data_IF_849728688078
#
_entry.id   IF_849728688078
#
_cell.length_a   1.000
_cell.length_b   1.000
_cell.length_c   1.000
_cell.angle_alpha   90.00
_cell.angle_beta   90.00
_cell.angle_gamma   90.00
#
_symmetry.space_group_name_H-M   'P 1'
#
loop_
_entity.id
_entity.type
_entity.pdbx_description
1 polymer ?
#
# COMPACT_ATOMS: atom_id res chain seq x y z
N UNK A 1 -11.64 -13.04 -11.37
CA UNK A 1 -11.48 -13.54 -9.46
C UNK A 1 -10.15 -12.69 -9.27
N UNK A 2 -9.97 -11.82 -8.12
CA UNK A 2 -8.54 -10.95 -8.23
C UNK A 2 -8.00 -11.92 -6.91
N UNK A 3 -6.47 -11.92 -6.74
CA UNK A 3 -6.23 -12.45 -5.80
C UNK A 3 -6.22 -12.21 -4.40
N UNK A 4 -6.03 -12.98 -3.42
CA UNK A 4 -6.94 -12.23 -2.19
C UNK A 4 -5.32 -12.42 -0.57
N UNK A 5 -4.84 -11.33 -1.14
CA UNK A 5 -3.22 -11.26 -0.35
C UNK A 5 -3.30 -9.93 0.79
N UNK A 6 -2.36 -10.10 1.59
CA UNK A 6 -2.41 -9.36 2.53
C UNK A 6 -0.98 -8.95 2.59
N UNK A 7 -0.34 -7.65 3.37
CA UNK A 7 0.15 -7.27 4.10
C UNK A 7 0.59 -6.92 5.36
N UNK A 8 2.02 -7.49 6.33
CA UNK A 8 1.97 -6.69 7.70
C UNK A 8 3.61 -6.47 7.68
N UNK A 9 3.30 -5.21 8.53
CA UNK A 9 4.72 -4.96 9.51
C UNK A 9 5.15 -5.80 10.39
N UNK A 10 6.35 -6.23 10.96
CA UNK A 10 6.23 -6.93 12.13
C UNK A 10 6.49 -6.31 13.08
N UNK A 11 5.72 -7.27 13.94
CA UNK A 11 5.76 -6.41 15.37
C UNK A 11 7.45 -6.69 15.74
N UNK A 12 8.25 -7.62 15.64
CA UNK A 12 9.62 -8.04 16.08
C UNK A 12 10.56 -7.66 14.68
N UNK A 13 11.85 -7.41 14.97
CA UNK A 13 13.12 -7.38 14.22
C UNK A 13 13.56 -8.69 13.76
N UNK A 14 13.08 -8.77 12.27
CA UNK A 14 13.41 -9.43 11.34
C UNK A 14 14.30 -8.97 10.07
N UNK A 15 16.15 -8.69 11.02
CA UNK A 15 16.84 -8.20 9.87
C UNK A 15 16.39 -7.08 8.77
N UNK A 16 16.23 -7.42 7.38
CA UNK A 16 15.78 -6.50 6.52
C UNK A 16 14.13 -6.37 6.21
N UNK A 17 13.60 -7.28 6.32
CA UNK A 17 12.06 -7.77 6.11
C UNK A 17 11.29 -6.75 6.75
N UNK A 18 10.77 -6.02 5.59
CA UNK A 18 9.71 -4.47 6.35
C UNK A 18 8.63 -4.98 5.98
N UNK A 19 8.56 -6.19 5.26
CA UNK A 19 7.01 -6.24 5.08
C UNK A 19 6.59 -7.84 4.92
N UNK A 20 6.02 -8.40 5.68
CA UNK A 20 5.39 -10.25 5.69
C UNK A 20 4.13 -10.16 4.43
N UNK A 21 4.13 -11.01 3.69
CA UNK A 21 3.01 -11.34 2.81
C UNK A 21 2.42 -12.58 2.75
N UNK A 22 0.84 -12.25 2.77
CA UNK A 22 -0.09 -14.45 3.07
C UNK A 22 -1.25 -13.74 3.73
N UNK A 23 -1.89 -14.91 4.12
CA UNK A 23 -3.32 -14.57 4.78
C UNK A 23 -3.37 -13.56 5.69
N UNK A 24 -4.06 -13.13 5.90
CA UNK A 24 -4.31 -12.02 7.04
C UNK A 24 -5.10 -13.00 8.20
N UNK A 25 -4.96 -13.09 9.49
CA UNK A 25 -5.61 -13.68 10.37
C UNK A 25 -5.44 -12.49 11.92
N UNK A 26 -7.12 -12.07 12.06
CA UNK A 26 -7.10 -11.02 12.85
C UNK A 26 -7.74 -11.80 14.13
N UNK A 27 -7.64 -10.97 15.25
CA UNK A 27 -8.25 -10.56 16.48
C UNK A 27 -8.87 -9.61 16.62
N UNK A 28 -9.76 -9.58 16.64
CA UNK A 28 -10.60 -8.05 17.04
C UNK A 28 -10.83 -7.62 18.45
N UNK A 29 -11.01 -9.01 18.95
CA UNK A 29 -11.27 -8.89 20.40
C UNK A 29 -9.72 -7.77 21.19
N UNK A 30 -8.94 -8.97 20.66
CA UNK A 30 -7.74 -8.08 21.21
C UNK A 30 -6.80 -7.19 20.57
N UNK A 31 -7.56 -6.76 19.24
CA UNK A 31 -6.63 -6.22 18.23
C UNK A 31 -5.03 -6.84 17.89
N UNK A 32 -5.49 -8.31 17.79
CA UNK A 32 -3.71 -9.11 17.35
C UNK A 32 -4.21 -9.22 15.79
N UNK A 33 -2.96 -8.96 15.22
CA UNK A 33 -3.06 -9.46 14.01
C UNK A 33 -1.94 -10.51 13.24
N UNK A 34 -1.76 -11.33 12.51
CA UNK A 34 -1.07 -11.82 12.30
C UNK A 34 -0.86 -12.32 10.36
N UNK A 35 0.26 -12.98 9.66
CA UNK A 35 0.27 -12.75 8.58
C UNK A 35 0.85 -14.34 8.50
N UNK A 36 -0.35 -15.24 7.89
CA UNK A 36 0.38 -16.60 7.67
C UNK A 36 1.27 -16.53 5.73
N UNK A 37 2.13 -16.51 6.31
CA UNK A 37 3.18 -15.80 5.45
C UNK A 37 4.13 -17.88 4.60
N UNK A 38 3.78 -18.13 3.51
CA UNK A 38 4.59 -19.00 2.82
C UNK A 38 6.19 -19.86 3.56
N UNK A 39 6.05 -20.62 3.86
CA UNK A 39 7.50 -20.82 4.72
C UNK A 39 7.83 -20.58 6.11
N UNK A 40 7.19 -19.55 6.63
CA UNK A 40 7.73 -18.88 8.06
C UNK A 40 6.66 -18.75 8.78
N UNK A 41 5.18 -19.33 8.09
CA UNK A 41 4.31 -19.75 9.48
C UNK A 41 3.07 -18.54 9.81
N UNK A 42 2.86 -18.62 10.86
CA UNK A 42 2.44 -17.21 11.32
C UNK A 42 3.00 -15.98 12.13
N UNK A 43 3.39 -15.12 11.12
CA UNK A 43 4.19 -14.14 11.85
C UNK A 43 3.48 -13.02 12.24
N UNK A 44 3.30 -12.23 13.81
CA UNK A 44 2.95 -11.17 14.69
C UNK A 44 3.39 -9.99 14.09
N UNK A 45 2.33 -9.07 13.49
CA UNK A 45 2.11 -8.16 12.98
C UNK A 45 1.62 -6.95 13.30
N UNK A 46 1.72 -5.57 13.37
CA UNK A 46 1.13 -5.03 13.64
C UNK A 46 0.12 -4.74 13.27
N UNK A 47 -1.21 -4.24 14.02
CA UNK A 47 -2.90 -4.42 13.39
C UNK A 47 -2.75 -3.14 12.65
N UNK A 48 -2.40 -2.21 12.87
CA UNK A 48 -2.86 -0.67 11.73
C UNK A 48 -1.86 -0.68 10.49
N UNK A 49 -1.16 -2.08 10.56
CA UNK A 49 0.04 -2.04 9.16
C UNK A 49 -0.80 -2.87 7.79
N UNK A 50 -1.72 -3.81 8.61
CA UNK A 50 -2.36 -5.01 7.98
C UNK A 50 -3.01 -4.13 6.48
N UNK A 51 -3.02 -4.68 5.53
CA UNK A 51 -3.17 -4.05 4.58
C UNK A 51 -3.51 -4.68 2.93
N UNK A 52 -4.66 -4.42 2.55
CA UNK A 52 -4.74 -5.94 1.11
C UNK A 52 -3.77 -5.20 0.16
N UNK A 53 -4.13 -6.22 -0.56
CA UNK A 53 -3.25 -6.25 -2.35
C UNK A 53 -4.87 -5.94 -3.09
N UNK A 54 -4.51 -4.92 -3.98
CA UNK A 54 -5.38 -4.09 -4.73
C UNK A 54 -5.91 -4.91 -5.90
N UNK A 55 -4.59 -6.05 -6.24
CA UNK A 55 -5.03 -6.79 -7.53
C UNK A 55 -3.76 -6.31 -8.61
N UNK A 56 -3.99 -4.91 -8.27
CA UNK A 56 -2.96 -4.18 -9.51
C UNK A 56 -1.65 -4.34 -9.51
N UNK A 57 -0.44 -3.69 -10.12
CA UNK A 57 0.67 -3.31 -9.71
C UNK A 57 1.37 -1.90 -10.55
N UNK A 58 2.56 -1.56 -10.36
CA UNK A 58 2.27 -0.42 -10.67
C UNK A 58 3.27 -0.55 -12.18
N UNK A 59 3.64 0.68 -12.30
CA UNK A 59 4.89 0.45 -13.76
C UNK A 59 6.28 -0.67 -13.70
N UNK A 60 6.81 -0.89 -12.52
CA UNK A 60 7.67 -1.76 -12.25
C UNK A 60 7.01 -3.22 -11.83
N UNK A 61 5.78 -3.59 -12.19
CA UNK A 61 5.52 -4.50 -11.48
C UNK A 61 5.38 -4.66 -10.02
N UNK A 62 5.31 -3.46 -9.29
CA UNK A 62 5.13 -3.65 -7.98
C UNK A 62 4.12 -3.85 -7.51
N UNK A 63 3.62 -4.35 -6.44
CA UNK A 63 2.01 -5.12 -5.99
C UNK A 63 1.67 -3.89 -5.27
N UNK A 64 0.35 -3.22 -5.51
CA UNK A 64 -0.20 -2.03 -4.98
C UNK A 64 -1.02 -2.74 -3.47
N UNK A 65 -1.04 -2.17 -2.56
CA UNK A 65 -1.48 -2.21 -1.06
C UNK A 65 -2.26 -1.39 -0.41
N UNK A 66 -3.08 -1.59 -0.15
CA UNK A 66 -3.95 0.09 0.82
C UNK A 66 -2.46 0.54 1.84
N UNK A 67 -2.80 1.98 1.50
CA UNK A 67 -1.80 2.91 2.21
C UNK A 67 -0.86 3.18 1.64
N UNK A 68 -0.34 2.71 0.25
CA UNK A 68 0.61 2.37 -0.28
C UNK A 68 0.53 4.17 -1.05
N UNK A 69 1.94 4.40 -1.50
CA UNK A 69 1.26 5.75 -2.17
C UNK A 69 2.62 5.74 -3.57
N UNK A 70 1.73 6.67 -4.72
CA UNK A 70 1.83 6.06 -6.05
C UNK A 70 2.02 7.80 -6.43
N UNK A 71 2.74 7.56 -7.48
CA UNK A 71 3.17 9.24 -8.04
C UNK A 71 2.28 8.92 -9.83
N UNK A 72 1.73 9.81 -10.05
CA UNK A 72 1.53 9.92 -11.93
C UNK A 72 2.13 11.06 -12.22
N UNK A 73 2.99 11.01 -13.38
CA UNK A 73 3.77 12.29 -13.56
C UNK A 73 3.65 12.37 -15.36
N UNK A 74 2.69 13.62 -15.35
CA UNK A 74 2.52 13.69 -17.29
C UNK A 74 3.24 15.59 -17.50
N UNK A 75 3.28 15.45 -18.35
CA UNK A 75 3.73 17.27 -19.13
C UNK A 75 1.81 17.61 -19.14
N UNK A 76 2.17 18.53 -19.07
CA UNK A 76 0.88 19.37 -19.31
C UNK A 76 1.01 21.10 -19.54
N UNK A 77 0.93 21.15 -21.22
CA UNK A 77 0.97 22.29 -21.88
C UNK A 77 0.09 23.31 -21.54
N UNK A 78 -0.60 23.26 -20.55
CA UNK A 78 -1.21 24.30 -19.33
C UNK A 78 -0.36 25.07 -18.91
N UNK A 79 0.57 24.25 -18.32
CA UNK A 79 1.40 24.32 -17.04
C UNK A 79 2.59 24.86 -17.44
N UNK A 80 2.87 24.26 -18.78
CA UNK A 80 4.40 24.28 -18.86
C UNK A 80 5.23 24.31 -18.20
N UNK A 81 5.39 22.40 -17.92
CA UNK A 81 6.26 21.66 -17.30
C UNK A 81 5.33 20.07 -16.81
N UNK A 82 6.28 20.17 -16.25
CA UNK A 82 5.88 18.55 -15.23
C UNK A 82 5.11 18.67 -14.15
N UNK A 83 3.94 17.89 -13.98
CA UNK A 83 3.18 17.52 -12.97
C UNK A 83 3.41 16.63 -12.29
N UNK A 84 3.32 16.55 -11.08
CA UNK A 84 3.61 15.08 -10.14
C UNK A 84 2.31 15.08 -9.26
N UNK A 85 1.28 13.98 -9.35
CA UNK A 85 0.09 14.16 -8.32
C UNK A 85 0.53 12.98 -7.88
N UNK A 86 0.59 13.09 -6.19
CA UNK A 86 0.03 12.01 -5.56
C UNK A 86 -0.80 11.30 -4.84
N UNK A 87 -1.04 10.22 -4.66
CA UNK A 87 -2.53 9.48 -4.81
C UNK A 87 -1.94 8.38 -3.36
N UNK A 88 -2.81 7.79 -2.02
CA UNK A 88 -2.99 7.50 -1.31
C UNK A 88 -3.25 6.38 -1.83
N UNK A 89 -3.49 5.25 -1.62
CA UNK A 89 -4.25 3.77 -2.24
C UNK A 89 -5.22 3.42 -0.60
N UNK A 90 -6.52 3.98 -0.83
CA UNK A 90 -7.64 3.85 0.27
C UNK A 90 -8.57 2.60 -0.36
N UNK A 91 -8.90 1.96 0.55
CA UNK A 91 -10.71 1.30 0.69
C UNK A 91 -11.57 2.33 1.18
N UNK A 92 -12.28 2.32 0.34
CA UNK A 92 -13.50 2.86 0.80
C UNK A 92 -14.45 2.86 -0.24
N UNK A 93 -16.33 2.45 0.47
CA UNK A 93 -17.66 2.27 -0.20
C UNK A 93 -16.95 0.97 -0.90
N UNK A 94 -16.39 0.13 -0.64
CA UNK A 94 -16.20 -1.78 -1.05
C UNK A 94 -15.49 -1.46 -2.55
N UNK A 95 -14.76 -0.14 -2.58
CA UNK A 95 -13.58 -0.58 -3.68
C UNK A 95 -12.44 0.24 -3.36
N UNK A 96 -11.12 -0.12 -4.00
CA UNK A 96 -9.88 0.57 -3.90
C UNK A 96 -9.72 1.92 -5.02
N UNK A 97 -9.22 2.85 -4.15
CA UNK A 97 -9.31 3.92 -4.64
C UNK A 97 -7.81 4.72 -4.99
N UNK A 98 -7.28 6.11 -5.47
CA UNK A 98 -6.36 6.28 -5.67
C UNK A 98 -6.84 8.09 -4.56
N UNK A 99 -6.78 7.91 -3.59
CA UNK A 99 -7.25 9.50 -3.26
C UNK A 99 -6.13 10.33 -3.33
N UNK A 100 -6.33 11.41 -3.95
CA UNK A 100 -5.16 12.58 -3.90
C UNK A 100 -4.95 13.30 -2.58
N UNK A 101 -3.38 12.86 -2.50
CA UNK A 101 -2.52 13.80 -1.32
C UNK A 101 -1.83 15.00 -1.28
N UNK A 102 -1.56 15.53 -2.63
CA UNK A 102 -0.97 16.34 -3.24
C UNK A 102 -0.47 16.31 -4.25
N UNK A 103 0.29 17.71 -5.11
CA UNK A 103 0.76 18.07 -6.24
C UNK A 103 1.26 18.58 -6.10
N UNK A 104 2.60 18.29 -7.11
CA UNK A 104 4.43 19.07 -7.50
C UNK A 104 3.96 19.65 -8.70
N UNK A 105 4.22 20.73 -9.33
CA UNK A 105 4.78 20.83 -10.41
C UNK A 105 5.90 22.50 -10.59
N UNK A 106 6.74 22.14 -11.61
CA UNK A 106 7.84 23.16 -11.47
C UNK A 106 7.19 24.85 -11.62
N UNK A 107 6.18 24.88 -11.43
CA UNK A 107 5.17 26.66 -10.95
C UNK A 107 5.36 26.83 -9.56
N UNK A 108 5.42 25.77 -9.25
CA UNK A 108 4.73 25.73 -7.27
C UNK A 108 5.55 24.29 -6.56
N UNK A 109 6.68 24.97 -6.27
CA UNK A 109 7.69 24.04 -5.32
C UNK A 109 7.26 23.86 -3.92
N UNK A 110 7.05 22.52 -3.41
CA UNK A 110 6.46 22.77 -2.00
C UNK A 110 7.58 23.43 -1.04
#
# INVERSE_FOLDING_TARGET
MREIKFRGKPIEFYSDTKWFYGSAIMNYEDRLAYIEEPGNGFVPVKWASVSEYTGLKDKNDKELFEGDVFEENYFDNEYDGQVINRYEVIFNNGAFMAKPIGVTSNKFPI
#
